data_IF_321597387307
#
_entry.id   IF_321597387307
#
_cell.length_a   1.000
_cell.length_b   1.000
_cell.length_c   1.000
_cell.angle_alpha   90.00
_cell.angle_beta   90.00
_cell.angle_gamma   90.00
#
_symmetry.space_group_name_H-M   'P 1'
#
loop_
_entity.id
_entity.type
_entity.pdbx_description
1 polymer ?
#
# COMPACT_ATOMS: atom_id res chain seq x y z
N UNK A 1 -13.93 -3.74 17.04
CA UNK A 1 -13.21 -5.21 17.28
C UNK A 1 -14.09 -6.61 17.03
N UNK A 2 -13.28 -7.06 15.67
CA UNK A 2 -13.90 -8.47 15.25
C UNK A 2 -12.90 -9.65 15.12
N UNK A 3 -12.70 -10.11 16.51
CA UNK A 3 -12.03 -11.30 16.33
C UNK A 3 -11.80 -12.41 15.34
N UNK A 4 -11.05 -12.91 14.46
CA UNK A 4 -11.13 -13.68 13.48
C UNK A 4 -12.78 -14.01 12.79
N UNK A 5 -12.31 -12.66 11.86
CA UNK A 5 -13.52 -12.01 11.24
C UNK A 5 -12.86 -12.78 9.70
N UNK A 6 -11.65 -13.21 9.26
CA UNK A 6 -11.93 -14.20 7.94
C UNK A 6 -11.37 -15.28 8.47
N UNK A 7 -11.83 -16.40 7.52
CA UNK A 7 -11.40 -17.73 7.37
C UNK A 7 -9.78 -17.88 7.19
N UNK A 8 -9.14 -19.43 7.29
CA UNK A 8 -7.71 -19.15 7.17
C UNK A 8 -8.07 -19.30 5.34
N UNK A 9 -8.73 -19.69 5.11
CA UNK A 9 -8.91 -19.55 3.15
C UNK A 9 -8.77 -18.13 2.58
N UNK A 10 -9.63 -17.49 3.19
CA UNK A 10 -9.84 -15.85 2.89
C UNK A 10 -8.61 -15.38 3.35
N UNK A 11 -7.82 -15.61 4.69
CA UNK A 11 -6.57 -15.07 5.11
C UNK A 11 -5.81 -15.19 4.37
N UNK A 12 -5.33 -16.62 3.53
CA UNK A 12 -3.97 -16.92 2.63
C UNK A 12 -4.45 -16.29 1.48
N UNK A 13 -5.83 -15.95 1.19
CA UNK A 13 -6.15 -15.50 -0.26
C UNK A 13 -5.89 -13.60 -0.33
N UNK A 14 -6.28 -12.86 0.89
CA UNK A 14 -5.70 -11.41 1.08
C UNK A 14 -4.20 -11.47 1.32
N UNK A 15 -3.48 -12.26 1.55
CA UNK A 15 -1.77 -12.66 1.75
C UNK A 15 -1.24 -12.33 0.52
N UNK A 16 -1.75 -13.42 -0.27
CA UNK A 16 -1.37 -13.51 -1.89
C UNK A 16 -1.79 -12.24 -2.80
N UNK A 17 -2.96 -11.87 -2.39
CA UNK A 17 -3.28 -10.48 -3.39
C UNK A 17 -2.56 -9.66 -3.08
N UNK A 18 -2.21 -9.45 -1.63
CA UNK A 18 -1.61 -8.28 -1.02
C UNK A 18 0.35 -8.17 -1.41
N UNK A 19 0.84 -9.23 -1.48
CA UNK A 19 1.89 -9.45 -2.09
C UNK A 19 2.19 -9.56 -3.78
N UNK A 20 0.80 -9.77 -4.85
CA UNK A 20 1.45 -10.12 -5.76
C UNK A 20 0.08 -9.17 -6.73
N UNK A 21 -0.54 -8.14 -6.28
CA UNK A 21 -1.62 -7.90 -7.51
C UNK A 21 -1.71 -6.24 -6.52
N UNK A 22 -1.72 -6.30 -5.53
CA UNK A 22 -1.87 -4.78 -4.62
C UNK A 22 0.03 -3.76 -5.09
N UNK A 23 0.39 -4.42 -4.64
CA UNK A 23 1.72 -3.42 -5.46
C UNK A 23 1.96 -3.17 -6.68
N UNK A 24 1.13 -3.96 -7.87
CA UNK A 24 1.37 -3.10 -9.45
C UNK A 24 0.62 -2.09 -9.70
N UNK A 25 2.01 -1.40 -10.69
CA UNK A 25 1.12 -0.21 -11.37
C UNK A 25 -0.70 -0.48 -11.69
N UNK A 26 -1.35 0.72 -11.56
CA UNK A 26 -0.94 2.07 -11.42
C UNK A 26 -0.71 2.21 -9.56
N UNK A 27 -1.11 1.21 -8.67
CA UNK A 27 -0.99 1.35 -7.80
C UNK A 27 0.26 2.08 -7.16
N UNK A 28 0.46 3.14 -6.25
CA UNK A 28 2.07 3.06 -6.49
C UNK A 28 2.13 2.50 -4.39
N UNK A 29 4.01 2.30 -4.25
CA UNK A 29 4.52 2.14 -3.32
C UNK A 29 5.77 2.76 -2.45
N UNK A 30 6.25 2.90 -1.65
CA UNK A 30 6.80 3.26 -0.82
C UNK A 30 8.42 2.68 -2.10
N UNK A 31 8.22 2.06 -3.19
CA UNK A 31 9.64 1.96 -3.84
C UNK A 31 9.31 2.90 -4.84
N UNK A 32 7.86 2.90 -5.33
CA UNK A 32 7.92 4.19 -6.67
C UNK A 32 8.70 4.74 -6.67
N UNK A 33 9.13 5.64 -5.94
CA UNK A 33 9.64 7.09 -5.41
C UNK A 33 10.68 6.77 -6.32
N UNK A 34 11.95 5.85 -5.68
CA UNK A 34 13.07 5.29 -6.45
C UNK A 34 13.64 4.67 -7.80
N UNK A 35 12.39 4.21 -7.65
CA UNK A 35 12.15 2.88 -8.89
C UNK A 35 11.63 3.27 -9.95
N UNK A 36 10.72 4.19 -9.99
CA UNK A 36 9.05 4.23 -10.77
C UNK A 36 8.64 2.85 -10.50
N UNK A 37 7.58 2.73 -11.78
CA UNK A 37 6.43 2.05 -11.27
C UNK A 37 7.18 0.59 -11.18
N UNK A 38 6.98 -0.49 -10.43
CA UNK A 38 7.75 -1.91 -10.49
C UNK A 38 6.25 -3.05 -10.85
N UNK A 39 6.43 -4.11 -11.93
CA UNK A 39 5.26 -4.63 -11.56
C UNK A 39 6.38 -6.56 -11.61
N UNK A 40 5.43 -7.07 -11.44
CA UNK A 40 5.93 -8.46 -11.10
C UNK A 40 7.29 -8.68 -9.93
N UNK A 41 6.97 -7.64 -8.73
CA UNK A 41 8.22 -7.96 -7.83
C UNK A 41 8.47 -9.24 -7.42
N UNK A 42 7.39 -9.89 -6.90
CA UNK A 42 7.17 -11.09 -6.15
C UNK A 42 7.43 -12.27 -7.21
N UNK A 43 7.18 -12.43 -8.43
CA UNK A 43 7.50 -13.03 -9.35
C UNK A 43 9.19 -13.26 -9.72
N UNK A 44 9.12 -11.47 -9.70
CA UNK A 44 11.09 -11.05 -9.92
C UNK A 44 12.00 -12.42 -9.06
N UNK A 45 11.04 -12.16 -7.75
CA UNK A 45 12.33 -12.57 -6.58
C UNK A 45 12.05 -13.77 -6.30
N UNK A 46 10.77 -14.47 -6.91
CA UNK A 46 10.89 -16.14 -6.86
C UNK A 46 11.83 -16.36 -7.80
N UNK A 47 11.81 -15.82 -9.14
CA UNK A 47 13.10 -16.15 -10.14
C UNK A 47 14.45 -15.80 -10.11
N UNK A 48 14.88 -15.12 -8.55
CA UNK A 48 16.32 -14.62 -8.59
C UNK A 48 16.31 -13.54 -9.44
N UNK A 49 15.46 -13.33 -9.87
CA UNK A 49 15.91 -11.79 -10.60
C UNK A 49 16.59 -10.90 -9.99
N UNK A 50 16.94 -9.70 -10.67
CA UNK A 50 18.02 -8.69 -10.15
C UNK A 50 17.44 -7.45 -11.26
N UNK A 51 16.87 -6.15 -10.65
CA UNK A 51 16.85 -4.76 -10.98
C UNK A 51 17.95 -4.41 -11.32
N UNK A 52 17.79 -4.12 -12.55
CA UNK A 52 19.17 -3.01 -12.72
C UNK A 52 18.61 -1.75 -13.93
N UNK A 53 19.60 -0.50 -13.43
CA UNK A 53 19.62 1.02 -13.99
C UNK A 53 19.45 0.14 -15.64
N UNK A 54 18.63 0.59 -16.23
CA UNK A 54 19.08 0.79 -17.84
C UNK A 54 19.01 1.92 -18.81
N UNK A 55 20.48 2.30 -19.16
CA UNK A 55 20.83 3.59 -19.85
C UNK A 55 19.92 3.98 -20.71
N UNK A 56 19.16 5.01 -20.86
CA UNK A 56 17.90 5.01 -22.05
C UNK A 56 18.95 6.11 -23.06
N UNK A 57 19.03 5.19 -24.38
CA UNK A 57 19.59 5.33 -25.41
C UNK A 57 19.40 6.78 -26.25
N UNK A 58 20.15 7.96 -25.46
CA UNK A 58 19.85 9.26 -26.21
C UNK A 58 20.80 9.10 -27.50
N UNK A 59 20.06 8.79 -28.31
CA UNK A 59 20.87 8.81 -29.96
C UNK A 59 19.20 8.82 -31.19
N UNK A 60 19.30 10.20 -30.94
CA UNK A 60 19.04 11.20 -32.06
C UNK A 60 18.35 12.69 -31.83
N UNK A 61 19.07 13.78 -32.08
CA UNK A 61 18.24 15.23 -32.16
C UNK A 61 17.04 15.07 -32.88
N UNK A 62 15.85 15.62 -32.61
CA UNK A 62 15.46 16.31 -33.90
C UNK A 62 13.97 17.23 -33.07
N UNK A 63 13.96 18.58 -33.08
CA UNK A 63 13.03 19.67 -33.09
C UNK A 63 11.96 19.66 -32.28
N UNK A 64 11.97 21.11 -31.79
CA UNK A 64 11.11 21.59 -30.61
C UNK A 64 9.91 21.19 -31.20
N UNK A 65 8.72 21.25 -30.33
CA UNK A 65 7.57 21.80 -29.57
C UNK A 65 6.90 21.63 -29.00
N UNK A 66 6.59 21.67 -27.74
CA UNK A 66 5.42 22.04 -27.00
C UNK A 66 5.15 21.07 -25.31
N UNK A 67 5.15 22.11 -24.40
CA UNK A 67 5.29 22.26 -22.82
C UNK A 67 4.02 21.43 -22.69
N UNK A 68 3.45 20.56 -21.66
CA UNK A 68 3.68 20.66 -20.27
C UNK A 68 2.86 19.59 -19.99
N UNK A 69 3.72 18.24 -18.23
CA UNK A 69 2.26 17.45 -17.84
C UNK A 69 3.31 16.14 -17.98
N UNK A 70 3.97 16.52 -16.39
CA UNK A 70 4.58 15.54 -15.63
C UNK A 70 5.32 14.04 -16.16
N UNK A 71 6.76 13.75 -16.26
CA UNK A 71 7.73 12.55 -16.88
C UNK A 71 7.24 11.53 -15.92
N UNK A 72 6.61 11.09 -16.42
CA UNK A 72 6.23 9.14 -15.95
C UNK A 72 7.31 8.60 -17.01
N UNK A 73 8.85 8.87 -16.68
CA UNK A 73 10.34 8.39 -17.17
C UNK A 73 9.68 7.13 -17.53
N UNK A 74 9.57 6.69 -18.75
CA UNK A 74 10.15 5.33 -19.10
C UNK A 74 10.60 4.42 -19.03
N UNK A 75 10.77 3.28 -18.12
CA UNK A 75 12.24 2.34 -17.96
C UNK A 75 13.28 2.89 -17.66
N UNK A 76 13.29 3.28 -16.49
CA UNK A 76 14.66 3.69 -16.05
C UNK A 76 15.35 1.99 -15.49
N UNK A 77 14.29 1.20 -14.98
CA UNK A 77 14.78 -0.11 -14.43
C UNK A 77 14.30 -1.58 -14.83
N UNK A 78 14.52 -2.28 -15.50
CA UNK A 78 14.31 -3.89 -15.41
C UNK A 78 14.70 -4.68 -14.83
N UNK A 79 14.18 -5.84 -14.47
CA UNK A 79 14.70 -7.60 -14.14
C UNK A 79 15.02 -8.07 -15.07
N UNK A 80 16.47 -8.64 -14.57
CA UNK A 80 17.04 -9.21 -15.65
C UNK A 80 17.81 -10.48 -14.92
N UNK A 81 17.71 -11.63 -15.57
CA UNK A 81 18.91 -12.32 -14.93
C UNK A 81 20.15 -12.20 -14.79
N UNK A 82 20.78 -12.79 -13.63
CA UNK A 82 22.10 -12.68 -12.93
C UNK A 82 23.10 -13.11 -14.24
N UNK A 83 23.00 -14.16 -14.76
CA UNK A 83 23.85 -14.60 -16.10
C UNK A 83 23.96 -13.20 -17.20
N UNK A 84 22.64 -12.14 -16.99
CA UNK A 84 22.43 -11.49 -18.23
C UNK A 84 23.74 -9.84 -17.61
N UNK A 85 23.90 -10.18 -16.79
CA UNK A 85 24.81 -9.10 -16.57
C UNK A 85 26.17 -9.60 -17.04
N UNK A 86 27.00 -8.30 -17.84
CA UNK A 86 28.81 -8.37 -17.69
C UNK A 86 29.43 -8.42 -16.74
N UNK A 87 30.34 -9.05 -16.26
CA UNK A 87 30.82 -8.85 -15.03
C UNK A 87 31.95 -7.38 -15.06
N UNK A 88 32.16 -6.22 -16.38
CA UNK A 88 33.03 -5.80 -16.33
C UNK A 88 32.05 -4.28 -16.13
N UNK A 89 31.03 -4.20 -16.10
CA UNK A 89 29.87 -3.35 -16.06
C UNK A 89 28.56 -3.63 -15.05
N UNK A 90 28.77 -3.77 -13.81
CA UNK A 90 27.97 -3.85 -13.12
C UNK A 90 27.47 -2.99 -12.59
N UNK A 91 25.67 -2.04 -13.27
CA UNK A 91 25.02 -1.04 -12.84
C UNK A 91 24.66 -1.09 -11.51
N UNK A 92 24.35 -0.41 -11.36
CA UNK A 92 23.71 -0.22 -9.65
C UNK A 92 22.40 -1.22 -9.93
N UNK A 93 22.26 -2.27 -9.07
CA UNK A 93 21.92 -3.45 -9.26
C UNK A 93 21.21 -3.36 -7.45
N UNK A 94 20.03 -4.28 -7.77
CA UNK A 94 19.25 -4.71 -6.17
C UNK A 94 18.56 -5.88 -6.69
N UNK A 95 18.77 -7.15 -5.88
CA UNK A 95 17.81 -8.29 -5.75
C UNK A 95 16.80 -8.09 -5.71
N UNK A 96 15.51 -8.63 -6.08
CA UNK A 96 14.35 -8.72 -6.07
C UNK A 96 13.94 -8.75 -4.82
N UNK A 97 14.08 -9.75 -4.01
CA UNK A 97 13.72 -10.77 -3.46
C UNK A 97 14.15 -9.64 -2.29
N UNK A 98 15.42 -8.70 -2.00
CA UNK A 98 15.37 -7.29 -1.32
C UNK A 98 14.51 -6.48 -1.32
N UNK A 99 14.24 -6.07 -2.27
CA UNK A 99 13.18 -5.21 -2.91
C UNK A 99 11.75 -5.37 -1.54
N UNK A 100 11.12 -6.92 -2.37
CA UNK A 100 10.07 -6.95 -1.25
C UNK A 100 10.10 -7.20 0.08
N UNK A 101 11.35 -7.53 0.61
CA UNK A 101 11.67 -7.03 2.01
C UNK A 101 11.82 -5.17 2.63
N UNK A 102 11.85 -4.54 1.48
CA UNK A 102 11.60 -3.01 1.35
C UNK A 102 10.49 -2.40 1.29
N UNK A 103 9.38 -3.60 0.62
CA UNK A 103 7.97 -2.95 0.69
C UNK A 103 7.87 -2.74 2.10
N UNK A 104 6.96 -1.52 2.02
CA UNK A 104 6.76 -0.95 3.10
C UNK A 104 4.75 -0.18 3.31
N UNK A 105 4.86 -0.24 2.14
CA UNK A 105 2.90 0.23 1.45
C UNK A 105 2.82 -0.07 0.60
N UNK A 106 1.93 -0.02 -0.08
CA UNK A 106 0.41 0.31 -1.28
C UNK A 106 -0.59 0.85 -1.10
N UNK A 107 -0.81 1.56 -2.09
CA UNK A 107 -2.42 2.67 -2.12
C UNK A 107 -2.81 2.18 -2.75
N UNK A 108 -4.29 1.64 -2.76
CA UNK A 108 -5.38 1.04 -3.85
C UNK A 108 -6.17 2.19 -4.06
N UNK A 109 -7.18 1.94 -4.74
CA UNK A 109 -8.06 3.22 -5.33
C UNK A 109 -7.04 4.61 -5.54
N UNK A 110 -7.82 5.65 -4.49
CA UNK A 110 -7.60 6.68 -4.65
C UNK A 110 -6.20 7.01 -3.77
N UNK A 111 -5.28 7.74 -4.61
CA UNK A 111 -3.66 7.63 -4.12
C UNK A 111 -3.50 8.76 -3.05
N UNK A 112 -2.89 8.38 -1.55
CA UNK A 112 -2.48 9.06 -0.79
C UNK A 112 -1.16 9.77 -0.98
N UNK A 113 -0.88 11.16 -1.07
CA UNK A 113 0.52 11.85 -1.18
C UNK A 113 0.62 11.98 0.44
N UNK A 114 1.98 11.35 0.89
CA UNK A 114 2.48 11.69 2.16
C UNK A 114 3.36 13.38 2.29
N UNK A 115 3.34 13.33 1.17
CA UNK A 115 4.39 14.94 0.91
C UNK A 115 3.15 15.52 1.22
N UNK A 116 2.21 15.76 0.34
CA UNK A 116 1.30 17.07 0.37
C UNK A 116 0.30 16.67 1.66
N UNK A 117 0.32 15.28 2.14
CA UNK A 117 -1.05 15.01 3.20
C UNK A 117 -2.36 14.98 2.85
N UNK A 118 -2.41 14.34 1.40
CA UNK A 118 -3.03 14.32 0.93
C UNK A 118 -4.23 13.30 0.01
N UNK A 119 -5.45 13.17 -0.35
CA UNK A 119 -5.47 12.14 -1.68
C UNK A 119 -5.90 13.04 -2.95
N UNK A 120 -4.85 12.85 -3.99
CA UNK A 120 -4.82 13.47 -4.93
C UNK A 120 -5.48 12.71 -6.29
N UNK A 121 -6.69 12.99 -6.77
CA UNK A 121 -7.81 12.76 -7.71
C UNK A 121 -7.22 12.50 -8.94
N UNK A 122 -6.04 13.43 -9.70
CA UNK A 122 -5.27 13.27 -10.65
C UNK A 122 -4.25 12.50 -11.21
N UNK A 123 -4.00 11.90 -10.12
CA UNK A 123 -2.99 10.95 -9.78
C UNK A 123 -3.26 9.38 -10.33
N UNK A 124 -2.64 8.67 -10.85
CA UNK A 124 -3.33 7.38 -12.00
C UNK A 124 -4.01 6.27 -11.03
N UNK A 125 -4.77 5.94 -10.72
CA UNK A 125 -5.24 4.91 -10.15
C UNK A 125 -6.14 4.16 -10.82
N UNK A 126 -6.68 2.80 -10.21
CA UNK A 126 -7.39 1.66 -10.53
C UNK A 126 -8.47 1.51 -9.11
N UNK A 127 -9.77 1.54 -9.69
CA UNK A 127 -10.84 0.82 -8.47
C UNK A 127 -10.43 -0.21 -7.45
N UNK A 128 -10.71 -0.32 -6.28
CA UNK A 128 -10.34 -1.33 -5.29
C UNK A 128 -10.67 -2.21 -5.85
N UNK A 129 -10.04 -3.56 -5.53
CA UNK A 129 -10.95 -4.92 -6.07
C UNK A 129 -12.18 -5.24 -5.20
N UNK A 130 -12.74 -5.68 -6.15
CA UNK A 130 -13.98 -5.82 -6.04
C UNK A 130 -14.51 -6.37 -4.70
N UNK A 131 -13.79 -7.49 -5.00
CA UNK A 131 -13.57 -8.18 -3.29
C UNK A 131 -13.52 -8.01 -2.25
N UNK A 132 -12.06 -7.10 -2.43
CA UNK A 132 -11.76 -6.17 -1.28
C UNK A 132 -12.96 -4.74 -0.95
N UNK A 133 -13.87 -4.36 -1.61
CA UNK A 133 -14.72 -3.44 -1.74
C UNK A 133 -15.94 -4.18 -1.12
N UNK A 134 -16.03 -5.25 -1.16
CA UNK A 134 -17.52 -5.99 -0.56
C UNK A 134 -17.23 -6.52 0.65
N UNK A 135 -15.54 -7.10 0.96
CA UNK A 135 -15.37 -7.37 2.26
C UNK A 135 -15.53 -6.27 3.36
N UNK A 136 -15.17 -5.37 2.73
CA UNK A 136 -15.17 -3.56 3.60
C UNK A 136 -16.55 -3.13 3.80
N UNK A 137 -17.11 -3.10 2.72
CA UNK A 137 -18.81 -3.02 3.06
C UNK A 137 -19.60 -3.43 3.55
N UNK A 138 -19.50 -4.68 3.94
CA UNK A 138 -20.15 -6.20 4.99
C UNK A 138 -19.38 -5.73 5.88
N UNK A 139 -17.92 -4.84 6.37
CA UNK A 139 -17.46 -5.49 7.68
C UNK A 139 -18.28 -3.85 8.09
N UNK A 140 -18.44 -2.69 7.30
CA UNK A 140 -18.31 -1.32 7.69
C UNK A 140 -19.97 -1.52 8.15
N UNK A 141 -21.27 -2.29 7.83
CA UNK A 141 -22.72 -2.34 8.03
C UNK A 141 -22.75 -1.83 9.26
N UNK A 142 -22.06 -2.18 10.12
CA UNK A 142 -22.53 -1.49 12.08
C UNK A 142 -22.70 -0.71 11.97
N UNK A 143 -21.57 0.12 11.20
CA UNK A 143 -20.76 1.86 11.48
C UNK A 143 -21.84 2.34 10.27
N UNK A 144 -22.46 2.05 9.76
CA UNK A 144 -23.60 2.77 8.56
C UNK A 144 -24.76 3.50 8.86
N UNK A 145 -25.10 4.35 8.56
CA UNK A 145 -26.32 4.60 8.95
C UNK A 145 -27.67 3.77 7.91
N UNK A 146 -28.88 3.97 8.39
CA UNK A 146 -30.26 3.28 8.03
C UNK A 146 -30.51 3.96 6.79
N UNK A 147 -30.06 2.75 4.92
CA UNK A 147 -30.49 3.31 3.57
C UNK A 147 -29.34 4.10 2.83
N UNK A 148 -27.66 3.80 3.73
CA UNK A 148 -26.55 4.18 2.49
C UNK A 148 -25.55 3.12 2.75
N UNK A 149 -24.85 2.87 1.90
CA UNK A 149 -23.80 2.13 1.54
C UNK A 149 -22.46 2.05 1.87
N UNK A 150 -21.49 1.86 2.16
CA UNK A 150 -20.04 1.97 2.33
C UNK A 150 -19.33 1.57 0.85
N UNK A 151 -19.01 3.06 0.46
CA UNK A 151 -18.21 2.53 -0.66
C UNK A 151 -16.53 2.88 -0.63
N UNK A 152 -15.84 1.44 -0.93
CA UNK A 152 -14.48 1.66 -0.79
C UNK A 152 -13.56 2.94 -1.44
N UNK A 153 -13.09 3.97 -1.37
CA UNK A 153 -12.70 4.39 -2.50
C UNK A 153 -10.99 5.00 -2.36
N UNK A 154 -10.53 4.71 -1.15
CA UNK A 154 -8.99 4.56 -0.98
C UNK A 154 -8.92 3.52 0.16
N UNK A 155 -7.66 2.18 0.00
CA UNK A 155 -6.71 2.04 0.78
C UNK A 155 -5.62 1.34 0.63
N UNK A 156 -4.88 1.73 1.92
CA UNK A 156 -3.74 1.36 2.50
C UNK A 156 -3.08 0.08 3.16
N UNK A 157 -2.02 -0.45 1.82
CA UNK A 157 -1.61 -1.86 2.38
C UNK A 157 -0.40 -1.41 2.82
N UNK A 158 -0.46 -1.95 4.50
CA UNK A 158 0.94 -1.75 4.87
C UNK A 158 1.53 -2.73 5.43
N UNK A 159 3.61 -2.88 5.27
CA UNK A 159 4.12 -4.04 5.04
C UNK A 159 4.64 -4.10 6.67
N UNK A 160 4.79 -4.84 7.53
CA UNK A 160 5.73 -4.62 8.79
C UNK A 160 6.75 -5.89 8.14
N UNK A 161 7.63 -5.53 8.86
CA UNK A 161 9.10 -6.59 9.18
C UNK A 161 8.95 -6.64 10.74
N UNK A 162 9.96 -7.51 11.33
CA UNK A 162 9.79 -7.37 12.94
C UNK A 162 10.29 -6.50 13.79
N UNK A 163 10.68 -5.57 13.50
CA UNK A 163 11.52 -4.27 14.03
C UNK A 163 10.31 -3.17 13.52
N UNK A 164 9.82 -3.43 12.60
CA UNK A 164 8.32 -2.07 12.30
C UNK A 164 7.66 -1.55 12.88
N UNK A 165 7.58 -0.14 13.43
CA UNK A 165 6.63 0.26 14.00
C UNK A 165 5.62 1.42 13.26
N UNK A 166 4.30 1.78 13.81
CA UNK A 166 3.57 2.66 13.15
C UNK A 166 2.91 3.49 15.01
N UNK A 167 3.78 4.67 14.41
CA UNK A 167 3.75 5.88 15.64
C UNK A 167 2.44 6.04 15.68
N UNK A 168 2.11 6.88 16.67
CA UNK A 168 0.64 7.22 17.34
C UNK A 168 0.07 8.14 16.24
N UNK A 169 -0.80 8.27 15.70
CA UNK A 169 -1.77 8.92 14.47
C UNK A 169 -3.49 8.60 14.65
N UNK A 170 -3.24 9.90 13.86
CA UNK A 170 -5.53 10.26 12.94
C UNK A 170 -5.14 10.19 11.74
N UNK A 171 -5.70 9.49 11.23
CA UNK A 171 -6.30 8.93 9.63
C UNK A 171 -7.16 10.52 9.76
N UNK A 172 -7.21 11.56 9.31
CA UNK A 172 -7.81 12.77 9.08
C UNK A 172 -7.78 13.19 7.97
N UNK A 173 -7.35 12.90 6.77
CA UNK A 173 -7.37 13.71 5.33
C UNK A 173 -8.77 13.27 4.48
N UNK A 174 -9.50 12.52 4.95
CA UNK A 174 -10.71 12.00 4.28
C UNK A 174 -11.42 13.11 4.21
N UNK A 175 -12.29 13.39 3.27
CA UNK A 175 -13.56 15.00 3.60
C UNK A 175 -14.96 14.29 4.33
N UNK A 176 -15.18 13.06 4.58
CA UNK A 176 -16.17 12.61 5.20
C UNK A 176 -15.57 11.87 6.52
N UNK A 177 -15.97 12.50 7.60
CA UNK A 177 -15.37 11.56 9.03
C UNK A 177 -16.66 10.85 9.36
N UNK A 178 -17.71 10.82 9.01
CA UNK A 178 -19.07 10.04 8.90
C UNK A 178 -18.64 8.67 9.02
N UNK A 179 -18.11 8.35 7.76
CA UNK A 179 -17.75 7.03 7.03
C UNK A 179 -16.43 6.37 7.72
N UNK A 180 -16.56 4.82 8.31
CA UNK A 180 -15.58 4.49 9.11
C UNK A 180 -14.31 3.85 8.37
N UNK A 181 -13.43 3.62 9.02
CA UNK A 181 -12.21 3.19 8.98
C UNK A 181 -12.39 1.53 9.03
N UNK A 182 -12.37 0.30 7.95
CA UNK A 182 -11.96 -1.19 7.68
C UNK A 182 -10.75 -1.27 7.93
N UNK A 183 -9.74 -2.02 9.25
CA UNK A 183 -8.92 -2.13 9.44
C UNK A 183 -8.82 -3.73 9.55
N UNK A 184 -8.08 -4.83 8.49
CA UNK A 184 -7.43 -5.88 8.54
C UNK A 184 -6.39 -6.07 8.59
N UNK A 185 -5.83 -7.28 9.85
CA UNK A 185 -4.99 -7.68 10.29
C UNK A 185 -4.74 -9.08 9.85
N UNK A 186 -3.40 -9.03 8.73
CA UNK A 186 -2.99 -10.41 8.48
C UNK A 186 -1.69 -10.91 8.66
N UNK A 187 -1.38 -12.19 9.13
CA UNK A 187 0.15 -12.68 9.37
C UNK A 187 0.46 -12.61 10.54
N UNK A 188 1.53 -12.42 11.06
CA UNK A 188 2.24 -11.97 13.11
C UNK A 188 1.30 -11.34 13.77
N UNK A 189 0.85 -11.88 14.86
CA UNK A 189 0.25 -10.55 15.76
C UNK A 189 1.04 -9.67 16.16
N UNK A 190 0.52 -8.57 16.19
CA UNK A 190 1.17 -7.16 16.64
C UNK A 190 -0.06 -6.70 17.82
N UNK A 191 0.58 -5.53 18.87
CA UNK A 191 0.09 -5.04 19.56
C UNK A 191 -0.67 -3.85 19.11
N UNK A 192 -1.74 -3.34 19.19
CA UNK A 192 -2.59 -2.24 18.95
C UNK A 192 -2.61 -1.41 19.73
N UNK A 193 -2.39 0.13 19.56
CA UNK A 193 -2.81 0.75 20.79
C UNK A 193 -3.80 1.64 20.02
N UNK A 194 -4.94 1.74 21.10
CA UNK A 194 -6.44 3.05 20.59
C UNK A 194 -5.64 3.97 21.62
N UNK A 195 -5.88 5.00 21.62
CA UNK A 195 -5.68 6.14 22.21
C UNK A 195 -6.91 6.95 22.95
N UNK A 196 -6.59 8.36 23.41
CA UNK A 196 -7.50 9.31 23.29
C UNK A 196 -7.22 10.14 21.91
N UNK A 197 -8.40 11.81 22.47
CA UNK A 197 -7.83 12.23 20.99
C UNK A 197 -6.53 13.22 21.39
N UNK A 198 -6.25 13.19 22.38
CA UNK A 198 -4.82 13.51 22.14
C UNK A 198 -3.81 12.76 22.26
N UNK A 199 -2.33 13.18 22.05
CA UNK A 199 -1.52 12.23 22.34
C UNK A 199 -1.10 11.83 24.01
N UNK A 200 -1.80 12.89 24.85
CA UNK A 200 -1.26 12.72 26.37
C UNK A 200 -2.10 11.07 27.14
N UNK A 201 -3.38 10.77 26.67
CA UNK A 201 -4.02 10.06 27.08
C UNK A 201 -3.70 8.67 26.33
N UNK A 202 -3.13 8.26 27.82
CA UNK A 202 -2.79 6.46 27.64
C UNK A 202 -3.66 5.68 27.00
N UNK A 203 -2.71 5.06 26.26
CA UNK A 203 -3.75 4.46 25.03
C UNK A 203 -4.08 2.68 25.69
N UNK A 204 -5.04 2.32 25.18
CA UNK A 204 -5.49 0.91 25.48
C UNK A 204 -4.72 -0.04 24.45
N UNK A 205 -4.38 -0.92 24.93
CA UNK A 205 -3.38 -1.85 24.01
C UNK A 205 -4.29 -3.03 23.60
N UNK A 206 -4.20 -3.90 22.72
CA UNK A 206 -5.18 -4.97 22.36
C UNK A 206 -4.03 -5.66 21.11
N UNK A 207 -4.54 -7.06 21.17
CA UNK A 207 -3.74 -7.99 20.49
C UNK A 207 -4.72 -7.96 18.83
N UNK A 208 -4.02 -7.68 18.06
CA UNK A 208 -4.50 -7.84 16.18
C UNK A 208 -3.56 -9.04 16.45
N UNK A 209 -4.61 -9.93 15.77
CA UNK A 209 -4.10 -11.47 15.01
C UNK A 209 -3.92 -11.65 13.37
N UNK A 210 -3.79 -12.48 12.70
CA UNK A 210 -4.40 -12.97 11.76
C UNK A 210 -5.28 -12.91 11.08
N UNK A 211 -6.07 -12.60 10.10
CA UNK A 211 -7.94 -12.34 10.59
C UNK A 211 -8.78 -11.19 11.86
N UNK A 212 -8.18 -11.01 12.35
CA UNK A 212 -9.01 -9.90 12.94
C UNK A 212 -9.52 -8.54 12.14
N UNK A 213 -10.72 -7.99 12.05
CA UNK A 213 -10.85 -6.57 11.62
C UNK A 213 -11.07 -5.45 13.14
N UNK A 214 -10.30 -4.46 13.10
CA UNK A 214 -10.66 -3.34 13.80
C UNK A 214 -11.70 -2.58 12.70
N UNK A 215 -12.95 -1.81 13.31
CA UNK A 215 -13.39 -0.65 12.62
C UNK A 215 -13.61 0.18 13.67
N UNK A 216 -13.53 1.04 12.88
CA UNK A 216 -13.07 2.81 13.50
C UNK A 216 -14.20 3.60 12.68
N UNK A 217 -15.13 3.63 14.13
CA UNK A 217 -16.33 4.86 13.53
C UNK A 217 -16.93 5.78 14.67
N UNK A 218 -17.51 6.36 14.38
CA UNK A 218 -18.02 7.68 14.91
C UNK A 218 -17.27 8.64 15.91
N UNK A 219 -16.81 8.59 17.13
CA UNK A 219 -15.82 8.69 18.06
C UNK A 219 -14.63 8.35 17.89
N UNK A 220 -14.49 6.90 17.54
CA UNK A 220 -13.24 6.48 17.35
C UNK A 220 -12.31 6.64 16.30
N UNK A 221 -12.71 6.99 14.94
CA UNK A 221 -12.25 8.01 14.04
C UNK A 221 -11.34 8.98 14.35
N UNK A 222 -11.76 9.54 15.57
CA UNK A 222 -10.53 11.01 15.91
C UNK A 222 -9.94 10.58 17.05
N UNK A 223 -9.91 9.58 17.45
CA UNK A 223 -8.53 8.72 18.12
C UNK A 223 -7.72 8.42 17.45
N UNK A 224 -6.14 8.57 18.42
CA UNK A 224 -4.80 8.21 18.26
C UNK A 224 -4.93 7.27 17.84
N UNK A 225 -4.18 6.43 16.95
CA UNK A 225 -3.53 4.91 17.03
C UNK A 225 -2.83 4.52 16.59
N UNK A 226 -1.72 3.38 16.43
CA UNK A 226 -0.67 3.12 16.30
C UNK A 226 -0.51 1.28 16.64
#
# INVERSE_FOLDING_TARGET
FIPGALSTEEQCYWIRESLKTFPQPPNRTNLTATYGPISDLLIAAKNQKILVEVESSSGKPRDEQNNVGENAHPGKFKFVDDSEIQKEERPKSTMAAALVRKLRWSTLGLQFDWSKRNYDVSLPHSKIPDDLATLAKKMAVPAMPSGEEFTAEAAIVNYYGPSDMLGGHVDDMEADWTKPIVSISLGCKCIFLLGGKTRDEAPTPMFLRSGDIVLMAGEARERFHG
#
